data_IF_576968335216
#
_entry.id   IF_576968335216
#
_cell.length_a   1.000
_cell.length_b   1.000
_cell.length_c   1.000
_cell.angle_alpha   90.00
_cell.angle_beta   90.00
_cell.angle_gamma   90.00
#
_symmetry.space_group_name_H-M   'P 1'
#
loop_
_entity.id
_entity.type
_entity.pdbx_description
1 polymer ?
#
# COMPACT_ATOMS: atom_id res chain seq x y z
N UNK A 1 44.01 17.80 50.15
CA UNK A 1 43.90 18.13 48.69
C UNK A 1 43.02 17.07 47.49
N UNK A 2 41.94 16.82 47.79
CA UNK A 2 41.16 17.23 46.39
C UNK A 2 41.54 16.57 45.07
N UNK A 3 40.86 15.32 44.43
CA UNK A 3 40.52 15.25 43.21
C UNK A 3 39.68 13.43 43.27
N UNK A 4 38.94 13.60 44.08
CA UNK A 4 37.36 13.52 42.65
C UNK A 4 36.88 12.21 42.11
N UNK A 5 36.40 11.37 42.29
CA UNK A 5 35.50 10.55 41.60
C UNK A 5 35.26 10.22 40.25
N UNK A 6 36.06 9.05 39.40
CA UNK A 6 35.25 8.52 38.15
C UNK A 6 33.90 7.88 38.01
N UNK A 7 33.18 9.24 37.73
CA UNK A 7 32.05 8.82 37.24
C UNK A 7 32.04 9.18 35.51
N UNK A 8 31.91 7.99 34.63
CA UNK A 8 31.93 7.96 33.06
C UNK A 8 30.75 7.05 33.26
N UNK A 9 29.89 7.96 32.26
CA UNK A 9 28.21 7.15 31.98
C UNK A 9 28.22 6.30 31.10
N UNK A 10 27.94 5.13 31.09
CA UNK A 10 27.40 4.09 30.34
C UNK A 10 26.59 4.89 29.42
N UNK A 11 26.48 5.52 28.52
CA UNK A 11 25.05 6.07 27.71
C UNK A 11 25.08 4.92 27.32
N UNK A 12 23.89 4.41 27.74
CA UNK A 12 22.57 3.52 26.82
C UNK A 12 21.83 4.16 25.80
N UNK A 13 22.22 4.13 24.53
CA UNK A 13 22.30 4.12 23.03
C UNK A 13 20.79 3.55 23.00
N UNK A 14 19.51 4.10 23.40
CA UNK A 14 18.29 3.50 23.10
C UNK A 14 18.18 3.62 21.48
N UNK A 15 18.08 2.56 21.20
CA UNK A 15 17.65 2.89 19.59
C UNK A 15 16.46 2.63 19.49
N UNK A 16 15.56 3.78 19.53
CA UNK A 16 14.12 3.59 19.40
C UNK A 16 14.06 2.92 18.29
N UNK A 17 13.38 1.30 18.18
CA UNK A 17 12.51 1.30 16.63
C UNK A 17 11.50 1.60 16.59
N UNK A 18 11.78 2.46 15.42
CA UNK A 18 10.70 3.61 15.07
C UNK A 18 9.95 1.83 14.07
N UNK A 19 8.61 1.75 14.53
CA UNK A 19 7.60 0.97 13.53
C UNK A 19 6.99 2.10 12.95
N UNK A 20 7.09 1.38 11.36
CA UNK A 20 6.44 2.77 10.36
C UNK A 20 5.16 2.09 9.65
N UNK A 21 4.43 2.50 10.03
CA UNK A 21 2.80 2.23 9.27
C UNK A 21 2.58 3.16 7.86
N UNK A 22 2.65 2.35 6.51
CA UNK A 22 1.97 2.92 5.86
C UNK A 22 0.90 2.57 5.33
N UNK A 23 -0.29 3.43 5.10
CA UNK A 23 -1.91 3.41 4.21
C UNK A 23 -1.62 3.30 3.36
N UNK A 24 -2.08 2.28 2.78
CA UNK A 24 -2.41 1.83 1.37
C UNK A 24 -4.21 1.61 0.85
N UNK A 25 -4.20 2.38 -0.34
CA UNK A 25 -5.22 2.35 -0.64
C UNK A 25 -5.43 1.60 -1.64
N UNK A 26 -6.52 0.15 -1.79
CA UNK A 26 -6.62 -0.80 -2.99
C UNK A 26 -7.98 -0.49 -3.37
N UNK A 27 -8.00 -1.26 -4.56
CA UNK A 27 -9.03 -1.54 -5.49
C UNK A 27 -9.32 -2.62 -6.44
N UNK A 28 -10.27 -3.39 -6.13
CA UNK A 28 -10.35 -4.84 -6.90
C UNK A 28 -10.79 -4.43 -8.52
N UNK A 29 -10.07 -5.67 -8.74
CA UNK A 29 -10.20 -5.46 -10.49
C UNK A 29 -10.81 -7.37 -10.65
N UNK A 30 -11.49 -7.55 -12.04
CA UNK A 30 -11.86 -8.44 -12.15
C UNK A 30 -12.28 -9.77 -11.40
N UNK A 31 -13.09 -8.26 -11.13
CA UNK A 31 -14.33 -8.58 -9.41
C UNK A 31 -15.79 -9.96 -10.35
N UNK A 32 -15.09 -11.08 -9.54
CA UNK A 32 -16.17 -12.80 -10.02
C UNK A 32 -17.29 -12.59 -8.75
N UNK A 33 -18.54 -12.47 -8.74
CA UNK A 33 -19.31 -12.22 -7.69
C UNK A 33 -20.50 -13.33 -7.71
N UNK A 34 -21.43 -13.89 -6.53
CA UNK A 34 -22.40 -14.41 -6.68
C UNK A 34 -23.24 -14.00 -6.21
N UNK A 35 -24.31 -13.44 -6.33
CA UNK A 35 -25.23 -13.37 -4.82
C UNK A 35 -26.52 -14.33 -5.13
N UNK A 36 -26.73 -14.88 -3.79
CA UNK A 36 -27.79 -15.66 -3.41
C UNK A 36 -29.07 -15.32 -3.54
N UNK A 37 -29.25 -14.04 -3.89
CA UNK A 37 -30.92 -13.45 -3.99
C UNK A 37 -31.97 -14.19 -3.15
N UNK A 38 -31.60 -14.38 -2.41
CA UNK A 38 -32.74 -14.82 -1.32
C UNK A 38 -33.57 -13.95 -0.69
N UNK A 39 -33.80 -12.81 -0.41
CA UNK A 39 -34.33 -11.87 -0.13
C UNK A 39 -34.91 -10.82 -1.26
N UNK A 40 -36.25 -10.35 -1.42
CA UNK A 40 -36.56 -10.18 -1.95
C UNK A 40 -36.55 -8.15 -1.88
N UNK A 41 -35.92 -7.86 -2.87
CA UNK A 41 -35.99 -6.23 -3.18
C UNK A 41 -34.49 -5.94 -2.87
N UNK A 42 -33.46 -6.74 -1.98
CA UNK A 42 -32.34 -6.92 -2.04
C UNK A 42 -31.81 -7.17 -3.31
N UNK A 43 -30.94 -6.16 -4.10
CA UNK A 43 -30.34 -6.87 -5.06
C UNK A 43 -28.86 -6.61 -4.85
N UNK A 44 -28.26 -7.61 -4.68
CA UNK A 44 -26.68 -7.66 -4.45
C UNK A 44 -26.01 -7.84 -6.25
N UNK A 45 -26.63 -8.07 -6.76
CA UNK A 45 -26.06 -8.35 -8.17
C UNK A 45 -24.75 -7.00 -8.65
N UNK A 46 -23.95 -7.71 -9.71
CA UNK A 46 -23.46 -6.82 -10.51
C UNK A 46 -22.90 -5.35 -9.63
N UNK A 47 -21.74 -6.62 -8.13
CA UNK A 47 -21.29 -5.86 -7.33
C UNK A 47 -19.65 -5.14 -8.53
N UNK A 48 -19.97 -3.58 -7.99
CA UNK A 48 -19.15 -2.82 -9.34
C UNK A 48 -18.21 -2.60 -8.30
N UNK A 49 -17.88 -2.44 -7.44
CA UNK A 49 -16.04 -1.78 -6.60
C UNK A 49 -16.31 -2.62 -5.36
N UNK A 50 -15.21 -2.57 -5.18
CA UNK A 50 -14.58 -2.90 -3.98
C UNK A 50 -13.11 -2.17 -3.90
N UNK A 51 -13.22 -1.42 -2.28
CA UNK A 51 -12.41 -0.33 -1.88
C UNK A 51 -11.59 -1.49 -0.83
N UNK A 52 -11.04 -1.00 -0.50
CA UNK A 52 -9.71 -2.04 0.76
C UNK A 52 -8.75 -1.15 1.34
N UNK A 53 -8.70 -0.94 2.38
CA UNK A 53 -7.87 0.30 2.98
C UNK A 53 -6.64 -0.39 3.92
N UNK A 54 -5.78 -0.77 3.75
CA UNK A 54 -4.68 -1.62 4.35
C UNK A 54 -3.51 -0.40 4.85
N UNK A 55 -3.39 -0.72 6.34
CA UNK A 55 -1.96 -0.49 7.20
C UNK A 55 -0.95 -1.32 7.10
N UNK A 56 0.21 -1.29 6.62
CA UNK A 56 1.55 -1.96 6.48
C UNK A 56 2.16 -1.89 7.41
N UNK A 57 2.34 -1.97 8.20
CA UNK A 57 3.75 -2.25 9.59
C UNK A 57 5.04 -2.79 9.47
N UNK A 58 5.83 -2.40 9.26
CA UNK A 58 6.85 -3.05 9.04
C UNK A 58 7.87 -2.67 10.44
N UNK A 59 8.43 -3.70 11.25
CA UNK A 59 9.51 -3.68 12.24
C UNK A 59 10.86 -4.32 11.80
N UNK A 60 11.65 -3.62 12.35
CA UNK A 60 13.26 -3.82 12.48
C UNK A 60 13.37 -5.37 12.99
N UNK A 61 12.36 -6.26 13.42
CA UNK A 61 12.85 -7.66 13.86
C UNK A 61 11.92 -8.61 12.86
N UNK A 62 10.59 -8.12 11.86
CA UNK A 62 10.38 -8.68 10.79
C UNK A 62 10.14 -8.38 9.41
N UNK A 63 11.23 -9.32 8.83
CA UNK A 63 11.50 -8.58 7.35
C UNK A 63 9.23 -8.78 6.33
N UNK A 64 9.18 -9.34 6.93
CA UNK A 64 7.45 -9.42 6.36
C UNK A 64 6.72 -8.28 7.50
N UNK A 65 6.28 -7.61 6.37
CA UNK A 65 4.98 -6.67 7.20
C UNK A 65 3.83 -7.05 7.39
N UNK A 66 3.57 -6.22 8.68
CA UNK A 66 2.37 -7.25 8.85
C UNK A 66 1.20 -5.83 8.48
N UNK A 67 0.13 -6.65 7.89
CA UNK A 67 -1.07 -6.19 7.69
C UNK A 67 -2.14 -5.88 8.31
N UNK A 68 -2.52 -4.69 8.23
CA UNK A 68 -3.64 -5.00 9.08
C UNK A 68 -5.00 -4.02 8.10
N UNK A 69 -6.12 -4.75 7.82
CA UNK A 69 -7.53 -3.93 7.23
C UNK A 69 -8.30 -3.01 7.83
N UNK A 70 -8.11 -2.24 7.61
CA UNK A 70 -8.57 -0.99 8.04
C UNK A 70 -9.82 -0.84 7.56
N UNK A 71 -9.99 -0.44 6.20
CA UNK A 71 -12.16 -0.64 5.90
C UNK A 71 -12.34 -1.37 4.38
N UNK A 72 -13.01 -2.09 4.24
CA UNK A 72 -13.64 -2.12 3.26
C UNK A 72 -15.02 -2.29 2.85
N UNK A 73 -14.93 -1.62 1.53
CA UNK A 73 -16.53 -1.28 1.12
C UNK A 73 -16.72 -2.27 -0.11
N UNK A 74 -17.92 -2.66 -0.25
CA UNK A 74 -18.49 -2.78 -1.42
C UNK A 74 -19.39 -2.14 -1.90
N UNK A 75 -19.18 -1.58 -3.11
CA UNK A 75 -20.50 -0.79 -3.70
C UNK A 75 -21.04 -1.43 -4.88
N UNK A 76 -22.59 -1.21 -4.50
CA UNK A 76 -23.71 -1.55 -5.75
C UNK A 76 -24.75 -0.98 -6.63
N UNK A 77 -24.62 -1.16 -7.61
CA UNK A 77 -25.58 -0.12 -8.30
C UNK A 77 -26.91 0.04 -7.79
N UNK A 78 -27.95 -1.22 -7.46
CA UNK A 78 -28.63 -1.33 -6.59
C UNK A 78 -28.99 -1.58 -5.47
N UNK A 79 -28.28 -1.33 -4.50
CA UNK A 79 -28.24 -1.57 -3.31
C UNK A 79 -27.35 -0.73 -2.41
N UNK A 80 -27.47 0.10 -1.38
CA UNK A 80 -26.31 0.44 -0.33
C UNK A 80 -25.67 -0.24 -0.11
N UNK A 81 -24.31 0.43 -0.13
CA UNK A 81 -23.06 -0.20 0.02
C UNK A 81 -22.68 -0.81 1.06
N UNK A 82 -21.96 -1.59 1.14
CA UNK A 82 -21.72 -2.46 2.40
C UNK A 82 -20.34 -2.01 2.76
N UNK A 83 -20.09 -1.47 4.40
CA UNK A 83 -18.64 -0.88 4.84
C UNK A 83 -18.52 -1.75 5.34
N UNK A 84 -17.14 -1.85 5.89
CA UNK A 84 -17.08 -3.42 6.60
C UNK A 84 -15.44 -2.84 7.20
N UNK A 85 -15.17 -2.35 8.85
CA UNK A 85 -14.76 -1.69 9.52
C UNK A 85 -13.65 -2.66 10.62
N UNK A 86 -12.90 -2.63 11.52
CA UNK A 86 -11.99 -3.38 12.45
C UNK A 86 -11.74 -4.98 12.09
N UNK A 87 -11.40 -5.01 10.67
CA UNK A 87 -11.51 -6.64 10.12
C UNK A 87 -9.98 -7.27 11.05
N UNK A 88 -10.75 -8.34 11.84
CA UNK A 88 -9.45 -9.63 12.76
C UNK A 88 -9.11 -10.37 11.75
N UNK A 89 -8.09 -11.03 12.24
CA UNK A 89 -7.35 -11.38 11.69
C UNK A 89 -7.33 -13.10 12.26
N UNK A 90 -8.51 -13.56 11.41
CA UNK A 90 -8.96 -15.10 12.71
C UNK A 90 -7.57 -16.31 12.60
N UNK A 91 -7.99 -16.90 14.08
CA UNK A 91 -6.70 -17.46 14.59
C UNK A 91 -6.74 -18.88 14.08
N UNK A 92 -5.42 -19.06 13.26
CA UNK A 92 -5.45 -20.67 12.94
C UNK A 92 -5.77 -20.91 11.53
N UNK A 93 -6.20 -19.99 10.70
CA UNK A 93 -6.42 -20.16 9.57
C UNK A 93 -5.39 -18.58 8.75
N UNK A 94 -4.94 -19.19 7.23
CA UNK A 94 -4.14 -18.40 6.70
C UNK A 94 -4.33 -17.33 5.88
N UNK A 95 -4.51 -15.93 6.48
CA UNK A 95 -4.57 -15.03 5.82
C UNK A 95 -5.72 -14.45 5.93
N UNK A 96 -6.74 -14.98 6.64
CA UNK A 96 -8.53 -14.77 6.99
C UNK A 96 -8.60 -13.50 7.48
N UNK A 97 -9.73 -12.61 7.43
CA UNK A 97 -10.11 -12.20 7.88
C UNK A 97 -11.23 -11.64 8.20
N UNK A 98 -11.79 -11.48 9.68
CA UNK A 98 -13.51 -11.17 10.08
C UNK A 98 -14.17 -9.74 10.41
N UNK A 99 -15.13 -9.52 10.30
CA UNK A 99 -15.75 -8.58 10.97
C UNK A 99 -16.94 -8.78 11.05
N UNK A 100 -18.21 -7.98 11.66
CA UNK A 100 -19.62 -8.18 12.13
C UNK A 100 -19.91 -6.65 11.60
N UNK A 101 -20.36 -6.46 10.60
CA UNK A 101 -21.21 -5.32 9.87
C UNK A 101 -22.92 -5.18 10.96
N UNK A 102 -22.99 -4.00 11.46
CA UNK A 102 -24.17 -4.22 12.19
C UNK A 102 -25.42 -3.33 11.46
N UNK A 103 -26.33 -4.03 11.41
CA UNK A 103 -28.00 -3.03 10.53
C UNK A 103 -27.49 -2.79 9.03
N UNK A 104 -26.58 -3.86 8.43
CA UNK A 104 -26.90 -3.23 7.01
C UNK A 104 -28.26 -3.83 5.99
N UNK A 105 -28.38 -3.47 5.28
CA UNK A 105 -29.56 -2.99 4.50
C UNK A 105 -31.11 -3.86 5.17
N UNK A 106 -31.08 -5.22 5.47
CA UNK A 106 -32.73 -5.63 6.36
C UNK A 106 -32.32 -6.41 7.62
N UNK A 107 -30.97 -6.58 7.84
CA UNK A 107 -30.32 -7.31 8.24
C UNK A 107 -29.75 -7.10 9.51
N UNK A 108 -30.03 -7.37 11.25
CA UNK A 108 -29.24 -7.02 12.55
C UNK A 108 -28.01 -6.99 12.14
N UNK A 109 -27.09 -8.17 11.28
CA UNK A 109 -25.95 -7.86 11.88
C UNK A 109 -25.79 -9.24 10.26
N UNK A 110 -24.80 -8.78 9.61
CA UNK A 110 -24.16 -9.68 8.88
C UNK A 110 -22.33 -10.04 9.08
N UNK A 111 -21.93 -11.38 9.10
CA UNK A 111 -20.38 -11.63 8.99
C UNK A 111 -19.68 -11.28 7.64
N UNK A 112 -19.04 -10.55 7.69
CA UNK A 112 -17.94 -10.27 6.21
C UNK A 112 -16.40 -10.63 6.67
N UNK A 113 -16.22 -11.76 5.71
CA UNK A 113 -15.26 -12.55 5.73
C UNK A 113 -14.36 -11.90 4.41
N UNK A 114 -12.79 -12.35 4.34
CA UNK A 114 -12.22 -11.79 3.84
C UNK A 114 -10.56 -12.81 3.57
N UNK A 115 -10.31 -13.42 2.71
CA UNK A 115 -9.09 -14.15 2.35
C UNK A 115 -8.22 -13.82 1.19
N UNK A 116 -6.95 -13.74 2.00
CA UNK A 116 -5.95 -13.32 0.27
C UNK A 116 -4.47 -14.09 1.08
N UNK A 117 -3.79 -13.57 -0.18
CA UNK A 117 -2.60 -13.61 0.45
C UNK A 117 -1.67 -13.02 1.31
N UNK A 118 -0.73 -13.49 1.84
CA UNK A 118 -0.09 -12.48 2.85
C UNK A 118 -0.09 -11.12 2.65
N UNK A 119 0.20 -10.30 1.33
CA UNK A 119 0.18 -9.08 1.49
C UNK A 119 -0.45 -8.38 0.75
N UNK A 120 -1.52 -8.61 0.52
CA UNK A 120 -2.55 -7.92 -0.06
C UNK A 120 -2.20 -7.17 -1.74
N UNK A 121 -1.09 -7.14 -1.90
CA UNK A 121 -0.46 -6.29 -2.93
C UNK A 121 -0.47 -6.97 -4.47
N UNK A 122 -1.45 -7.07 -5.20
CA UNK A 122 -1.56 -7.32 -6.65
C UNK A 122 -1.82 -8.82 -6.94
N UNK A 123 -2.73 -9.20 -5.57
CA UNK A 123 -3.22 -10.78 -5.42
C UNK A 123 -4.50 -10.87 -5.67
N UNK A 124 -4.94 -12.00 -6.18
CA UNK A 124 -6.23 -12.82 -5.52
C UNK A 124 -6.72 -12.46 -4.60
N UNK A 125 -7.89 -12.12 -3.78
CA UNK A 125 -8.43 -12.58 -2.94
C UNK A 125 -9.79 -12.77 -3.32
N UNK A 126 -10.37 -13.67 -2.02
CA UNK A 126 -11.53 -14.16 -2.05
C UNK A 126 -12.72 -13.14 -1.23
N UNK A 127 -13.87 -12.97 -0.80
CA UNK A 127 -14.75 -12.06 -0.05
C UNK A 127 -16.07 -13.00 0.14
N UNK A 128 -16.70 -13.10 1.54
CA UNK A 128 -18.54 -13.31 1.79
C UNK A 128 -18.62 -12.95 2.77
N UNK A 129 -20.10 -12.91 2.10
CA UNK A 129 -20.94 -12.10 3.45
C UNK A 129 -22.18 -13.20 3.62
N UNK A 130 -21.96 -13.40 4.81
CA UNK A 130 -22.95 -13.83 5.80
C UNK A 130 -23.91 -13.35 6.93
N UNK A 131 -25.31 -13.64 6.68
CA UNK A 131 -26.19 -13.36 7.60
C UNK A 131 -26.05 -14.14 9.10
N UNK A 132 -26.01 -13.07 9.91
CA UNK A 132 -26.00 -13.92 11.43
C UNK A 132 -26.95 -14.14 12.33
N UNK A 133 -27.78 -15.18 12.11
CA UNK A 133 -28.75 -15.52 12.57
C UNK A 133 -29.10 -15.34 13.90
N UNK A 134 -27.57 -16.12 14.50
CA UNK A 134 -27.91 -16.24 16.01
C UNK A 134 -27.55 -15.25 17.18
N UNK A 135 -28.20 -15.18 17.89
CA UNK A 135 -28.05 -14.32 18.93
C UNK A 135 -27.12 -14.57 20.19
N UNK A 136 -27.28 -15.61 19.87
CA UNK A 136 -26.36 -16.74 21.54
C UNK A 136 -25.13 -16.41 21.46
N UNK A 137 -23.70 -16.12 20.48
CA UNK A 137 -22.45 -15.65 20.67
C UNK A 137 -22.65 -14.17 19.40
N UNK A 138 -22.74 -13.01 20.44
CA UNK A 138 -22.74 -11.46 20.45
C UNK A 138 -21.03 -11.34 19.86
N UNK A 139 -20.90 -11.02 18.34
CA UNK A 139 -19.63 -11.09 17.82
C UNK A 139 -18.92 -11.72 17.77
N UNK A 140 -18.99 -13.07 17.44
CA UNK A 140 -17.89 -14.34 17.42
C UNK A 140 -17.66 -14.75 15.72
N UNK A 141 -16.72 -13.82 15.47
CA UNK A 141 -15.97 -13.98 14.52
C UNK A 141 -15.55 -14.90 14.08
N UNK A 142 -15.32 -16.57 15.19
CA UNK A 142 -15.04 -17.53 15.03
C UNK A 142 -16.21 -18.54 14.45
N UNK A 143 -17.21 -18.07 14.54
CA UNK A 143 -18.56 -18.57 13.58
C UNK A 143 -19.10 -18.28 12.63
N UNK A 144 -19.15 -18.88 11.76
CA UNK A 144 -19.08 -18.44 10.31
C UNK A 144 -20.65 -19.38 9.89
N UNK A 145 -21.99 -19.36 10.77
CA UNK A 145 -22.89 -20.10 10.70
C UNK A 145 -23.62 -19.01 10.07
N UNK A 146 -24.31 -19.46 9.27
CA UNK A 146 -25.49 -17.91 8.74
C UNK A 146 -25.81 -18.20 7.12
N UNK A 147 -26.25 -17.80 6.59
CA UNK A 147 -26.68 -17.68 5.19
C UNK A 147 -25.82 -16.71 4.11
N UNK A 148 -25.76 -17.66 3.26
CA UNK A 148 -24.59 -16.64 2.29
C UNK A 148 -25.11 -15.26 1.46
N UNK A 149 -25.46 -14.39 1.54
CA UNK A 149 -25.61 -13.31 0.76
C UNK A 149 -25.03 -13.33 -0.76
N UNK A 150 -23.41 -12.85 -0.22
CA UNK A 150 -22.66 -12.69 -1.50
C UNK A 150 -21.32 -13.64 -1.21
N UNK A 151 -20.91 -13.80 -2.26
CA UNK A 151 -19.46 -14.51 -2.26
C UNK A 151 -18.59 -14.36 -3.78
N UNK A 152 -17.52 -14.01 -3.83
CA UNK A 152 -16.55 -14.06 -4.83
C UNK A 152 -15.00 -14.00 -4.64
N UNK A 153 -14.16 -13.81 -6.14
CA UNK A 153 -12.67 -13.76 -5.91
C UNK A 153 -12.85 -12.19 -6.65
N UNK A 154 -11.60 -11.68 -6.71
CA UNK A 154 -11.38 -10.66 -7.23
C UNK A 154 -9.56 -10.33 -6.91
N UNK A 155 -8.90 -9.74 -7.99
CA UNK A 155 -7.66 -9.38 -7.88
C UNK A 155 -7.43 -7.75 -7.40
N UNK A 156 -6.58 -7.69 -6.30
CA UNK A 156 -6.20 -6.18 -5.85
C UNK A 156 -5.23 -5.38 -6.78
N UNK A 157 -5.53 -3.74 -7.41
CA UNK A 157 -4.92 -3.16 -7.61
C UNK A 157 -4.63 -2.22 -7.00
N UNK A 158 -2.92 -1.74 -6.53
CA UNK A 158 -2.80 -0.93 -5.71
C UNK A 158 -2.82 0.37 -6.21
N UNK A 159 -3.94 1.50 -5.69
CA UNK A 159 -4.39 2.46 -6.14
C UNK A 159 -4.33 4.09 -5.06
N UNK A 160 -3.02 3.72 -4.18
CA UNK A 160 -2.51 4.53 -2.92
C UNK A 160 -2.18 5.68 -3.72
N UNK A 161 -2.18 7.03 -3.63
CA UNK A 161 -1.98 8.00 -3.95
C UNK A 161 -0.06 8.61 -3.69
N UNK A 162 0.10 8.41 -5.06
CA UNK A 162 1.84 8.61 -5.38
C UNK A 162 2.01 9.60 -4.55
N UNK A 163 2.35 9.75 -3.55
CA UNK A 163 3.12 11.00 -2.73
C UNK A 163 4.63 11.57 -3.22
N UNK A 164 4.38 12.75 -4.08
CA UNK A 164 5.40 13.18 -4.30
C UNK A 164 6.42 14.00 -2.81
N UNK A 165 7.48 13.75 -3.00
CA UNK A 165 8.74 13.90 -1.75
C UNK A 165 9.59 14.96 -2.32
N UNK A 166 9.93 15.08 -3.18
CA UNK A 166 10.68 15.58 -3.39
C UNK A 166 10.57 16.63 -4.92
N UNK A 167 11.26 17.54 -5.28
CA UNK A 167 11.03 17.98 -7.26
C UNK A 167 12.40 18.43 -7.46
N UNK A 168 13.10 18.20 -8.15
CA UNK A 168 14.21 18.59 -8.63
C UNK A 168 13.81 19.15 -10.17
N UNK A 169 13.95 20.71 -10.47
CA UNK A 169 13.75 21.43 -11.95
C UNK A 169 14.88 21.55 -12.75
N UNK A 170 14.65 20.76 -14.19
CA UNK A 170 16.43 21.27 -14.66
C UNK A 170 15.99 21.66 -16.28
N UNK A 171 17.29 21.59 -16.74
CA UNK A 171 17.25 21.76 -18.60
C UNK A 171 18.27 20.51 -18.48
N UNK A 172 17.89 19.65 -19.82
CA UNK A 172 18.25 18.36 -20.61
C UNK A 172 18.24 18.77 -21.70
N UNK A 173 19.44 18.61 -22.48
CA UNK A 173 19.53 18.94 -24.20
C UNK A 173 18.67 19.86 -24.05
N UNK A 174 19.28 21.25 -23.29
CA UNK A 174 18.01 22.60 -23.72
C UNK A 174 16.66 22.95 -23.72
N UNK A 175 16.18 21.49 -23.01
CA UNK A 175 14.75 21.82 -23.05
C UNK A 175 14.29 21.13 -21.47
N UNK A 176 13.05 21.91 -21.25
CA UNK A 176 13.20 22.05 -19.31
C UNK A 176 12.95 20.09 -18.83
N UNK A 177 13.39 19.97 -17.54
CA UNK A 177 12.95 18.70 -17.14
C UNK A 177 13.02 18.74 -15.87
N UNK A 178 11.72 18.33 -15.52
CA UNK A 178 11.26 17.76 -13.98
C UNK A 178 11.21 17.05 -13.61
N UNK A 179 11.80 16.40 -12.50
CA UNK A 179 12.09 15.45 -11.78
C UNK A 179 10.75 15.02 -10.70
N UNK A 180 10.14 14.64 -10.53
CA UNK A 180 9.24 14.53 -8.68
C UNK A 180 9.82 12.88 -8.71
N UNK A 181 10.45 13.09 -7.39
CA UNK A 181 10.94 11.55 -6.28
C UNK A 181 9.28 11.64 -6.02
N UNK A 182 8.99 10.32 -6.07
CA UNK A 182 7.54 9.16 -5.53
C UNK A 182 8.31 8.85 -3.97
N UNK A 183 7.39 8.67 -3.00
CA UNK A 183 7.36 8.13 -1.74
C UNK A 183 7.93 6.61 -1.99
N UNK A 184 6.90 6.23 -2.91
CA UNK A 184 6.90 4.47 -3.06
C UNK A 184 8.09 4.37 -3.24
N UNK A 185 8.51 3.38 -2.69
CA UNK A 185 9.45 2.05 -3.01
C UNK A 185 9.11 0.79 -3.45
N UNK A 186 9.54 -0.04 -4.77
CA UNK A 186 9.44 -1.51 -5.03
C UNK A 186 10.79 -2.48 -5.27
N UNK A 187 10.07 -3.68 -5.16
CA UNK A 187 11.41 -4.24 -5.81
C UNK A 187 12.70 -3.91 -6.54
N UNK A 188 11.79 -3.18 -7.90
CA UNK A 188 12.48 -2.61 -8.68
C UNK A 188 13.65 -1.24 -8.46
N UNK A 189 13.45 -1.00 -7.48
CA UNK A 189 13.61 0.41 -6.71
C UNK A 189 12.79 1.10 -6.42
N UNK A 190 13.30 2.78 -6.29
CA UNK A 190 12.73 4.18 -6.73
C UNK A 190 12.32 4.47 -7.70
N UNK A 191 11.19 5.31 -7.37
CA UNK A 191 10.23 5.51 -8.93
C UNK A 191 10.43 7.18 -8.76
N UNK A 192 10.88 7.83 -9.98
CA UNK A 192 11.24 9.36 -10.06
C UNK A 192 10.24 9.52 -11.35
N UNK A 193 9.13 10.37 -10.83
CA UNK A 193 8.41 10.55 -12.71
C UNK A 193 8.96 11.64 -13.17
N UNK A 194 9.33 11.99 -14.58
CA UNK A 194 10.63 12.66 -15.61
C UNK A 194 9.13 13.30 -16.31
N UNK A 195 9.11 14.55 -16.22
CA UNK A 195 8.24 15.15 -17.23
C UNK A 195 9.56 15.94 -18.06
N UNK A 196 9.75 15.95 -18.94
CA UNK A 196 11.13 16.29 -20.06
C UNK A 196 9.82 17.15 -21.36
N UNK A 197 10.32 18.67 -21.49
CA UNK A 197 9.10 19.13 -22.39
C UNK A 197 9.56 18.88 -23.57
N UNK A 198 8.19 18.59 -24.56
CA UNK A 198 8.25 17.72 -25.41
C UNK A 198 8.70 16.72 -26.08
N UNK A 199 8.43 15.71 -24.77
CA UNK A 199 9.06 14.21 -25.04
C UNK A 199 8.13 13.55 -24.39
N UNK A 200 7.23 14.24 -23.13
CA UNK A 200 6.29 13.66 -22.41
C UNK A 200 6.70 13.58 -20.70
N UNK A 201 5.76 12.53 -20.18
CA UNK A 201 6.39 11.96 -18.74
C UNK A 201 6.50 10.88 -18.85
N UNK A 202 7.92 10.18 -18.22
CA UNK A 202 8.02 9.13 -17.74
C UNK A 202 8.24 8.64 -16.58
N UNK A 203 8.19 7.30 -15.97
CA UNK A 203 8.84 6.64 -14.94
C UNK A 203 10.31 6.57 -14.87
N UNK A 204 11.08 7.52 -14.52
CA UNK A 204 12.69 6.01 -13.97
C UNK A 204 12.37 5.70 -12.91
N UNK A 205 13.34 4.63 -13.04
CA UNK A 205 13.87 3.67 -11.69
C UNK A 205 14.70 3.83 -11.18
N UNK A 206 15.12 4.14 -10.14
CA UNK A 206 16.58 4.14 -9.80
C UNK A 206 16.90 3.20 -8.77
N UNK A 207 17.72 2.20 -9.26
CA UNK A 207 17.99 0.70 -8.66
C UNK A 207 18.13 1.57 -6.69
N UNK A 208 17.82 0.67 -6.03
CA UNK A 208 18.34 0.92 -4.75
C UNK A 208 18.10 -0.77 -4.05
N UNK A 209 18.76 -1.02 -2.73
CA UNK A 209 18.90 -1.91 -1.80
C UNK A 209 17.45 -1.62 -1.23
N UNK A 210 16.36 -2.77 -1.75
CA UNK A 210 15.23 -3.12 -1.24
C UNK A 210 15.24 -2.84 0.20
N UNK A 211 14.49 -2.21 0.98
CA UNK A 211 14.33 -1.87 2.40
C UNK A 211 12.95 -1.52 2.86
N UNK A 212 12.01 -2.20 2.93
CA UNK A 212 11.11 -1.55 3.20
C UNK A 212 10.63 -0.56 4.34
N UNK A 213 11.90 -0.33 5.15
CA UNK A 213 11.72 0.53 5.96
C UNK A 213 12.54 2.21 5.51
N UNK A 214 12.90 2.14 4.62
CA UNK A 214 13.42 3.10 3.81
C UNK A 214 12.59 4.37 2.87
N UNK A 215 12.83 5.63 3.57
CA UNK A 215 11.96 6.15 2.25
C UNK A 215 12.66 7.27 1.79
N UNK A 216 12.24 7.36 0.27
CA UNK A 216 13.29 8.65 -0.14
C UNK A 216 12.30 9.84 0.37
N UNK A 217 13.27 10.42 0.44
CA UNK A 217 13.22 12.47 1.13
C UNK A 217 13.95 13.32 0.44
N UNK A 218 14.86 13.61 -0.34
CA UNK A 218 15.09 14.45 -1.67
C UNK A 218 15.90 13.52 -2.39
N UNK A 219 16.03 14.44 -4.24
CA UNK A 219 16.43 14.02 -5.24
C UNK A 219 17.56 14.55 -5.32
N UNK A 220 18.72 14.04 -5.28
CA UNK A 220 19.99 14.94 -5.19
C UNK A 220 21.07 14.77 -7.20
N UNK A 221 20.81 15.82 -7.48
CA UNK A 221 20.96 15.98 -9.10
C UNK A 221 22.59 16.53 -9.06
N UNK A 222 23.09 15.95 -9.77
CA UNK A 222 24.58 16.66 -9.72
C UNK A 222 25.05 16.89 -11.52
N UNK A 223 25.22 18.49 -12.05
CA UNK A 223 25.24 18.59 -12.49
C UNK A 223 26.31 19.32 -13.48
N UNK A 224 27.14 17.97 -14.10
CA UNK A 224 28.79 18.51 -14.41
C UNK A 224 28.33 18.85 -16.10
N UNK A 225 29.20 19.30 -16.67
CA UNK A 225 29.12 19.68 -18.25
C UNK A 225 29.17 18.39 -18.55
N UNK A 226 28.56 17.62 -19.58
CA UNK A 226 28.42 16.48 -20.48
C UNK A 226 28.14 15.24 -19.38
N UNK A 227 27.83 15.43 -18.03
CA UNK A 227 27.67 14.09 -17.21
C UNK A 227 26.73 14.73 -16.14
N UNK A 228 25.73 14.10 -16.53
CA UNK A 228 24.23 14.69 -15.38
C UNK A 228 24.45 13.69 -14.54
N UNK A 229 24.66 13.65 -13.23
CA UNK A 229 24.24 12.05 -12.49
C UNK A 229 22.98 12.45 -11.49
N UNK A 230 22.23 11.25 -11.01
CA UNK A 230 21.03 11.59 -10.27
C UNK A 230 21.05 10.46 -9.15
N UNK A 231 21.08 10.74 -8.28
CA UNK A 231 20.87 9.92 -7.07
C UNK A 231 19.44 10.08 -5.52
N UNK A 232 18.91 9.40 -5.03
CA UNK A 232 18.16 9.34 -3.85
C UNK A 232 19.01 9.29 -2.61
N UNK A 233 18.27 10.55 -1.78
CA UNK A 233 18.49 10.33 -0.23
C UNK A 233 17.06 9.79 0.49
N UNK A 234 17.45 8.63 1.34
CA UNK A 234 16.67 8.18 2.24
C UNK A 234 16.21 9.00 3.28
N UNK A 235 15.39 8.96 4.65
CA UNK A 235 15.03 9.48 5.45
C UNK A 235 16.38 8.84 6.82
N UNK A 236 16.97 7.90 6.77
CA UNK A 236 17.92 7.52 7.29
C UNK A 236 19.21 8.55 6.97
N UNK A 237 19.21 8.71 5.90
CA UNK A 237 20.18 9.83 5.56
C UNK A 237 21.13 8.57 4.41
N UNK A 238 21.01 7.82 4.31
CA UNK A 238 21.90 7.02 3.43
C UNK A 238 21.59 7.02 2.34
N UNK A 239 21.95 6.92 0.75
CA UNK A 239 21.91 7.88 -0.53
C UNK A 239 21.60 6.39 -1.18
N UNK A 240 21.48 6.44 -2.28
CA UNK A 240 21.30 5.65 -3.61
C UNK A 240 22.88 5.38 -4.58
N UNK A 241 22.67 4.36 -5.26
CA UNK A 241 24.13 4.44 -6.06
C UNK A 241 23.92 5.63 -7.00
N UNK A 242 24.85 6.41 -7.22
CA UNK A 242 25.01 7.55 -8.15
C UNK A 242 24.34 6.93 -9.57
N UNK A 243 23.62 7.47 -10.35
CA UNK A 243 23.15 6.74 -11.28
C UNK A 243 23.39 7.51 -12.86
N UNK A 244 23.44 7.62 -14.07
CA UNK A 244 23.54 8.32 -15.08
C UNK A 244 22.43 9.15 -15.29
N UNK A 245 22.20 9.94 -15.26
CA UNK A 245 20.67 10.76 -15.59
C UNK A 245 20.39 10.72 -17.50
N UNK A 246 21.44 10.44 -18.07
CA UNK A 246 21.57 10.49 -19.50
C UNK A 246 20.72 8.49 -19.83
N UNK A 247 21.45 8.24 -19.04
CA UNK A 247 20.90 6.23 -19.29
C UNK A 247 19.29 6.23 -18.76
N UNK A 248 18.93 6.93 -18.03
CA UNK A 248 18.17 6.47 -17.63
C UNK A 248 16.74 7.24 -18.31
N UNK A 249 17.06 8.11 -18.89
CA UNK A 249 16.44 9.31 -19.70
C UNK A 249 16.21 8.33 -21.05
N UNK A 250 16.84 7.74 -21.68
CA UNK A 250 17.40 7.29 -23.20
C UNK A 250 16.41 5.82 -22.89
N UNK A 251 16.58 5.08 -21.62
CA UNK A 251 15.88 4.08 -21.17
C UNK A 251 14.42 4.09 -21.44
N UNK A 252 14.03 5.40 -20.39
CA UNK A 252 12.65 5.03 -20.33
C UNK A 252 12.14 6.19 -21.41
N UNK A 253 12.61 7.31 -22.44
CA UNK A 253 12.14 8.05 -23.53
C UNK A 253 12.77 7.39 -24.86
N UNK A 254 13.46 6.53 -25.18
CA UNK A 254 14.34 5.82 -26.26
C UNK A 254 15.34 6.75 -26.71
N UNK A 255 16.24 6.46 -27.50
CA UNK A 255 17.47 7.22 -28.29
C UNK A 255 16.91 8.65 -28.08
N UNK A 256 17.78 8.94 -27.43
CA UNK A 256 18.34 10.76 -27.47
C UNK A 256 19.08 11.10 -28.64
N UNK A 257 19.25 12.45 -28.96
CA UNK A 257 19.89 13.07 -29.47
C UNK A 257 21.28 13.53 -29.06
N UNK A 258 22.27 13.31 -29.76
CA UNK A 258 23.57 13.07 -29.76
C UNK A 258 23.87 14.57 -29.49
#
# INVERSE_FOLDING_TARGET
>A
MKFKRFFSIAALIVVSTMSQAELKSLEASNINSYSSNIYPNLNLNDLDQIKIEINQTATPNSPLATVEINKVEFEFPNANNLTATNLTKVNGTPNTYRTVVTSPWVFKKVLVELSGAEDFDGINFSYKVFVMDSTSNINNIEQTQGLELLSGNAELINVTAKKVVDIANGRYLGKELILRLLHNTNLEGIRVEATWFGHGTKILTLPSPFDARLYPVALILDRTPGNSRIKARFDNGTETSDESLHALLEQAFGPLPQ
#
